data_IF_593401514292
#
_entry.id   IF_593401514292
#
_cell.length_a   1.000
_cell.length_b   1.000
_cell.length_c   1.000
_cell.angle_alpha   90.00
_cell.angle_beta   90.00
_cell.angle_gamma   90.00
#
_symmetry.space_group_name_H-M   'P 1'
#
loop_
_entity.id
_entity.type
_entity.pdbx_description
1 polymer ?
#
# COMPACT_ATOMS: atom_id res chain seq x y z
N UNK A 1 -3.91 -27.28 2.85
CA UNK A 1 -2.76 -25.85 2.20
C UNK A 1 -2.50 -25.64 3.57
N UNK A 2 -1.44 -25.41 3.98
CA UNK A 2 -1.00 -24.34 5.09
C UNK A 2 -0.70 -23.10 4.50
N UNK A 3 -1.20 -22.31 4.55
CA UNK A 3 -1.20 -20.59 4.20
C UNK A 3 -0.99 -19.94 5.57
N UNK A 4 0.31 -20.37 6.14
CA UNK A 4 0.82 -19.61 7.38
C UNK A 4 0.41 -18.25 7.61
N UNK A 5 1.11 -17.23 6.55
CA UNK A 5 1.18 -16.37 6.42
C UNK A 5 0.21 -15.07 5.34
N UNK A 6 -0.95 -16.10 5.08
CA UNK A 6 -1.84 -15.97 4.27
C UNK A 6 -3.48 -16.15 4.73
N UNK A 7 -4.44 -14.86 4.55
CA UNK A 7 -5.71 -15.05 5.40
C UNK A 7 -6.19 -14.88 3.91
N UNK A 8 -7.80 -15.61 3.98
CA UNK A 8 -8.54 -15.45 3.06
C UNK A 8 -9.42 -13.99 3.05
N UNK A 9 -9.13 -13.38 2.23
CA UNK A 9 -9.84 -11.78 2.40
C UNK A 9 -11.74 -11.86 2.25
N UNK A 10 -11.94 -12.82 1.14
CA UNK A 10 -13.29 -13.10 0.79
C UNK A 10 -13.45 -14.24 0.88
N UNK A 11 -14.97 -14.59 0.78
CA UNK A 11 -15.77 -16.15 1.73
C UNK A 11 -15.87 -16.80 -0.27
N UNK A 12 -15.54 -15.76 -1.42
CA UNK A 12 -15.60 -16.88 -3.06
C UNK A 12 -14.01 -17.01 -2.88
N UNK A 13 -13.26 -16.86 -1.61
CA UNK A 13 -11.50 -17.62 -1.77
C UNK A 13 -10.68 -16.95 -2.59
N UNK A 14 -10.83 -15.98 -3.34
CA UNK A 14 -10.05 -15.27 -5.25
C UNK A 14 -9.10 -14.37 -4.30
N UNK A 15 -9.17 -13.99 -3.15
CA UNK A 15 -8.69 -12.70 -2.57
C UNK A 15 -7.80 -13.25 -1.08
N UNK A 16 -6.73 -13.12 -1.59
CA UNK A 16 -5.60 -13.12 -0.08
C UNK A 16 -4.50 -12.09 0.10
N UNK A 17 -4.55 -11.89 1.63
CA UNK A 17 -3.65 -10.91 2.44
C UNK A 17 -2.89 -11.88 2.92
N UNK A 18 -1.46 -11.28 2.26
CA UNK A 18 -0.23 -12.12 2.68
C UNK A 18 0.53 -10.95 3.67
N UNK A 19 0.68 -11.46 4.53
CA UNK A 19 1.70 -10.72 5.60
C UNK A 19 2.93 -10.69 5.42
N UNK A 20 3.76 -9.38 5.13
CA UNK A 20 4.61 -9.26 4.65
C UNK A 20 6.02 -9.79 5.47
N UNK A 21 5.87 -9.64 7.03
CA UNK A 21 6.21 -9.78 7.97
C UNK A 21 7.34 -8.65 7.94
N UNK A 22 6.83 -7.08 7.89
CA UNK A 22 7.70 -5.90 7.85
C UNK A 22 8.22 -5.49 9.20
N UNK A 23 9.56 -5.28 8.97
CA UNK A 23 9.98 -4.94 10.29
C UNK A 23 10.43 -6.04 11.99
N UNK A 24 10.22 -7.01 10.92
CA UNK A 24 9.93 -8.08 11.86
C UNK A 24 8.86 -8.20 12.76
N UNK A 25 7.65 -7.37 12.25
CA UNK A 25 6.43 -7.30 13.06
C UNK A 25 5.34 -7.97 12.37
N UNK A 26 4.37 -8.64 12.99
CA UNK A 26 3.66 -9.63 12.50
C UNK A 26 2.61 -8.60 12.02
N UNK A 27 1.33 -8.72 11.20
CA UNK A 27 0.17 -7.70 10.70
C UNK A 27 0.68 -6.38 10.71
N UNK A 28 1.96 -6.01 9.77
CA UNK A 28 1.85 -4.56 9.70
C UNK A 28 1.91 -4.41 7.80
N UNK A 29 2.72 -5.05 7.29
CA UNK A 29 2.72 -4.64 6.09
C UNK A 29 1.77 -5.77 5.11
N UNK A 30 1.18 -5.60 4.03
CA UNK A 30 0.47 -6.65 3.36
C UNK A 30 0.60 -6.22 2.48
N UNK A 31 0.66 -7.41 1.03
CA UNK A 31 0.58 -7.82 0.02
C UNK A 31 -1.08 -8.53 -0.23
N UNK A 32 -1.60 -8.03 -1.39
CA UNK A 32 -2.93 -8.87 -1.94
C UNK A 32 -2.30 -9.80 -2.85
N UNK A 33 -2.92 -10.78 -3.16
CA UNK A 33 -2.76 -11.39 -4.57
C UNK A 33 -4.29 -11.98 -4.92
N UNK A 34 -4.76 -11.64 -6.09
CA UNK A 34 -5.67 -12.11 -6.87
C UNK A 34 -6.22 -13.29 -7.11
N UNK A 35 -6.14 -14.46 -7.06
CA UNK A 35 -6.19 -15.90 -7.92
C UNK A 35 -6.73 -16.15 -9.06
N UNK A 36 -6.46 -15.33 -9.68
CA UNK A 36 -6.72 -15.71 -11.43
C UNK A 36 -6.03 -16.09 -12.89
N UNK A 37 -6.22 -15.65 -13.27
CA UNK A 37 -5.40 -16.08 -15.18
C UNK A 37 -5.15 -14.99 -15.57
N UNK A 38 -4.82 -13.65 -15.77
CA UNK A 38 -3.12 -13.91 -14.60
C UNK A 38 -3.68 -13.94 -13.52
N UNK A 39 -2.50 -13.88 -12.39
CA UNK A 39 -2.61 -13.84 -10.84
C UNK A 39 -2.39 -11.99 -11.22
N UNK A 40 -3.04 -11.36 -9.96
CA UNK A 40 -3.15 -10.42 -10.37
C UNK A 40 -2.46 -9.87 -8.45
N UNK A 41 -1.17 -8.81 -8.15
CA UNK A 41 -0.37 -8.84 -7.19
C UNK A 41 -0.81 -7.53 -6.87
N UNK A 42 -1.37 -6.83 -5.65
CA UNK A 42 -1.53 -5.67 -5.43
C UNK A 42 -0.25 -5.42 -4.11
N UNK A 43 0.90 -4.53 -4.59
CA UNK A 43 1.91 -4.07 -3.70
C UNK A 43 3.21 -5.13 -4.12
N UNK A 44 4.01 -5.00 -3.39
CA UNK A 44 5.20 -6.68 -3.47
C UNK A 44 6.12 -6.27 -2.18
N UNK A 45 5.31 -4.97 -0.86
CA UNK A 45 6.28 -5.26 0.44
C UNK A 45 7.78 -4.68 -0.16
N UNK A 46 8.55 -5.02 0.71
CA UNK A 46 9.80 -4.30 1.00
C UNK A 46 10.77 -5.63 -0.04
N UNK A 47 12.20 -5.20 -0.73
CA UNK A 47 12.63 -6.32 -1.39
C UNK A 47 13.48 -7.04 -0.44
N UNK A 48 13.91 -7.22 0.71
CA UNK A 48 13.61 -8.00 1.95
C UNK A 48 12.84 -8.81 2.10
N UNK A 49 11.46 -9.06 2.05
CA UNK A 49 10.46 -9.53 2.41
C UNK A 49 9.96 -10.47 0.90
N UNK A 50 10.63 -10.32 -0.06
CA UNK A 50 9.94 -10.74 -1.28
C UNK A 50 10.10 -11.95 -1.14
N UNK A 51 10.58 -13.07 -0.56
CA UNK A 51 10.68 -14.42 -0.44
C UNK A 51 8.99 -14.75 -0.21
N UNK A 52 8.58 -14.25 1.00
CA UNK A 52 7.40 -14.87 1.35
C UNK A 52 6.29 -14.18 0.15
N UNK A 53 5.88 -13.47 -0.78
CA UNK A 53 5.25 -12.92 -2.06
C UNK A 53 5.38 -14.48 -3.34
N UNK A 54 7.06 -14.78 -2.99
CA UNK A 54 7.19 -15.98 -4.24
C UNK A 54 7.00 -17.24 -3.29
N UNK A 55 6.57 -17.25 -2.11
CA UNK A 55 5.92 -18.52 -1.30
C UNK A 55 4.52 -18.72 -1.57
N UNK A 56 3.60 -17.45 -1.28
CA UNK A 56 2.68 -17.48 -1.70
C UNK A 56 2.15 -17.51 -3.16
N UNK A 57 2.58 -17.25 -4.18
CA UNK A 57 2.19 -17.13 -5.49
C UNK A 57 2.54 -19.08 -5.50
N UNK A 58 3.85 -19.52 -5.07
CA UNK A 58 3.66 -20.87 -5.71
C UNK A 58 2.70 -21.66 -4.89
N UNK A 59 2.21 -21.55 -3.84
CA UNK A 59 1.38 -22.25 -3.00
C UNK A 59 -0.27 -21.85 -3.57
N UNK A 60 -0.51 -20.94 -4.22
CA UNK A 60 -1.52 -20.81 -5.28
C UNK A 60 -1.50 -21.54 -6.94
N UNK A 61 -0.27 -22.28 -7.17
CA UNK A 61 -0.20 -22.84 -8.23
C UNK A 61 0.74 -21.86 -9.43
N UNK A 62 1.26 -20.71 -8.91
CA UNK A 62 1.79 -19.83 -9.79
C UNK A 62 3.05 -20.53 -10.72
N UNK A 63 3.05 -20.75 -11.59
CA UNK A 63 4.13 -20.80 -12.19
C UNK A 63 5.41 -19.95 -12.59
N UNK A 64 6.45 -20.51 -12.37
CA UNK A 64 7.66 -19.41 -13.21
C UNK A 64 7.27 -18.47 -14.47
N UNK A 65 6.43 -19.48 -15.52
CA UNK A 65 6.58 -18.78 -16.68
C UNK A 65 5.48 -18.08 -17.08
N UNK A 66 4.62 -17.92 -15.87
CA UNK A 66 3.11 -17.77 -15.85
C UNK A 66 3.26 -15.62 -15.86
N UNK A 67 2.12 -15.20 -16.80
CA UNK A 67 2.15 -14.03 -16.64
C UNK A 67 1.32 -13.35 -15.19
N UNK A 68 2.20 -12.42 -14.73
CA UNK A 68 1.56 -11.69 -13.54
C UNK A 68 1.27 -10.57 -13.60
N UNK A 69 0.32 -9.82 -13.65
CA UNK A 69 0.19 -8.02 -13.48
C UNK A 69 0.13 -7.68 -11.89
N UNK A 70 1.44 -7.36 -11.69
CA UNK A 70 1.54 -6.30 -10.76
C UNK A 70 1.14 -4.78 -10.40
N UNK A 71 -0.33 -4.72 -9.40
CA UNK A 71 -0.64 -3.38 -9.81
C UNK A 71 0.19 -2.78 -7.96
N UNK A 72 0.69 -1.35 -8.57
CA UNK A 72 1.70 -0.62 -7.72
C UNK A 72 0.44 0.43 -7.09
N UNK A 73 -0.09 0.04 -5.82
CA UNK A 73 -0.70 1.29 -5.02
C UNK A 73 0.35 2.68 -5.27
N UNK A 74 1.42 2.44 -4.74
CA UNK A 74 2.71 4.03 -5.01
C UNK A 74 3.73 3.05 -4.86
N UNK A 75 4.83 4.06 -5.05
CA UNK A 75 6.27 3.72 -5.43
C UNK A 75 7.30 3.61 -4.19
N UNK A 76 6.55 3.84 -3.03
CA UNK A 76 7.17 3.79 -1.85
C UNK A 76 7.94 2.38 -1.60
N UNK A 77 9.18 2.40 -0.78
CA UNK A 77 9.88 0.67 -0.79
C UNK A 77 8.96 -0.18 -0.10
N UNK A 78 8.53 0.14 0.81
CA UNK A 78 7.19 -0.90 1.37
C UNK A 78 6.65 -1.76 0.85
N UNK A 79 6.12 -0.47 -0.60
CA UNK A 79 4.95 -1.36 -1.17
C UNK A 79 5.46 -1.52 -3.00
N UNK A 80 6.38 -0.78 -2.93
CA UNK A 80 7.22 -1.25 -4.79
C UNK A 80 8.58 -1.89 -4.44
N UNK A 81 9.32 -2.21 -3.38
CA UNK A 81 10.72 -2.30 -3.17
C UNK A 81 10.92 -3.65 -3.77
N UNK A 82 10.13 -4.44 -3.42
CA UNK A 82 9.94 -6.03 -4.30
C UNK A 82 9.80 -5.99 -5.67
N UNK A 83 8.87 -5.34 -6.16
CA UNK A 83 8.55 -5.36 -8.00
C UNK A 83 9.58 -5.83 -8.27
N UNK A 84 11.09 -5.14 -8.44
CA UNK A 84 11.70 -5.53 -9.54
C UNK A 84 12.53 -7.38 -9.26
N UNK A 85 12.80 -7.20 -7.89
CA UNK A 85 12.77 -8.71 -7.93
C UNK A 85 11.73 -9.77 -8.09
N UNK A 86 10.42 -9.12 -8.02
CA UNK A 86 9.13 -10.02 -8.37
C UNK A 86 9.55 -10.42 -10.15
N UNK A 87 10.10 -9.52 -10.83
CA UNK A 87 10.23 -9.44 -12.42
C UNK A 87 11.17 -10.34 -12.52
N UNK A 88 12.33 -10.81 -11.68
CA UNK A 88 13.63 -11.53 -12.06
C UNK A 88 12.90 -12.86 -11.91
N UNK A 89 12.15 -13.24 -10.73
CA UNK A 89 11.47 -14.32 -10.32
C UNK A 89 10.33 -14.89 -11.38
N UNK A 90 9.57 -13.88 -12.28
CA UNK A 90 8.56 -14.05 -12.71
C UNK A 90 8.94 -13.49 -13.94
N UNK A 91 9.29 -14.08 -15.42
CA UNK A 91 9.65 -13.19 -16.72
C UNK A 91 8.37 -12.68 -17.36
N UNK A 92 7.49 -13.40 -16.93
CA UNK A 92 6.23 -12.91 -17.48
C UNK A 92 5.34 -11.89 -16.87
N UNK A 93 5.92 -11.59 -15.77
CA UNK A 93 5.06 -10.82 -14.94
C UNK A 93 5.09 -9.22 -15.20
N UNK A 94 4.31 -8.06 -15.54
CA UNK A 94 4.53 -6.53 -15.41
C UNK A 94 3.90 -6.06 -14.45
N UNK A 95 4.74 -4.91 -14.52
CA UNK A 95 4.39 -4.00 -13.46
C UNK A 95 3.24 -2.75 -14.10
N UNK A 96 2.35 -2.53 -13.55
CA UNK A 96 1.13 -1.07 -13.18
C UNK A 96 1.65 -0.29 -12.66
N UNK A 97 1.77 0.93 -12.78
CA UNK A 97 2.09 2.24 -12.05
C UNK A 97 1.40 3.59 -12.17
N UNK A 98 1.41 4.67 -11.47
CA UNK A 98 1.24 5.78 -11.76
C UNK A 98 2.30 6.47 -12.43
N UNK A 99 2.28 7.32 -13.61
CA UNK A 99 2.98 8.04 -14.53
C UNK A 99 4.15 8.77 -13.44
N UNK A 100 3.84 9.11 -12.63
CA UNK A 100 4.86 9.88 -11.50
C UNK A 100 5.41 8.94 -10.64
N UNK A 101 5.20 7.64 -11.22
CA UNK A 101 6.13 7.00 -10.15
C UNK A 101 7.22 5.89 -10.91
N UNK A 102 6.21 6.27 -12.09
CA UNK A 102 7.27 5.26 -13.50
C UNK A 102 9.11 5.50 -13.49
N UNK A 103 9.05 6.77 -13.12
CA UNK A 103 10.68 7.25 -13.42
C UNK A 103 11.09 6.71 -12.22
N UNK A 104 10.64 6.57 -10.84
CA UNK A 104 11.47 6.16 -10.17
C UNK A 104 11.46 4.70 -9.90
N UNK A 105 10.92 3.61 -10.27
CA UNK A 105 11.06 2.20 -10.93
C UNK A 105 11.97 2.11 -11.62
N UNK A 106 12.39 2.55 -13.19
CA UNK A 106 13.34 2.44 -13.94
C UNK A 106 14.51 3.15 -13.60
N UNK A 107 15.07 4.38 -12.79
CA UNK A 107 16.09 4.73 -11.85
C UNK A 107 15.89 5.17 -10.64
N UNK A 108 15.89 4.22 -9.73
CA UNK A 108 15.36 4.34 -8.01
C UNK A 108 16.62 4.87 -7.37
N UNK A 109 17.31 5.67 -7.58
CA UNK A 109 18.54 6.04 -6.82
C UNK A 109 18.06 7.13 -5.92
N UNK A 110 17.18 8.45 -6.67
CA UNK A 110 16.37 9.13 -5.85
C UNK A 110 15.80 8.75 -4.66
N UNK A 111 14.69 7.61 -5.22
CA UNK A 111 13.84 7.16 -4.30
C UNK A 111 14.50 6.58 -3.07
N UNK A 112 15.37 5.74 -3.31
CA UNK A 112 16.20 4.97 -2.42
C UNK A 112 17.30 6.15 -1.74
N UNK A 113 17.28 7.28 -1.83
CA UNK A 113 18.16 8.67 -1.40
C UNK A 113 16.63 8.94 -0.29
N UNK A 114 15.95 9.38 -1.23
CA UNK A 114 14.65 10.25 -0.64
C UNK A 114 14.31 8.71 0.88
N UNK A 115 13.83 7.91 0.53
CA UNK A 115 13.58 6.65 1.64
C UNK A 115 14.68 6.66 2.88
N UNK A 116 16.20 6.78 2.67
CA UNK A 116 17.07 6.77 3.73
C UNK A 116 16.87 7.71 4.35
N UNK A 117 16.50 9.28 3.93
CA UNK A 117 16.17 10.68 4.49
C UNK A 117 15.52 10.41 5.57
N UNK A 118 13.98 9.52 5.36
CA UNK A 118 13.11 9.86 5.85
C UNK A 118 12.83 8.70 6.49
N UNK A 119 13.65 7.51 6.72
CA UNK A 119 13.63 6.28 7.61
C UNK A 119 14.97 6.34 8.72
N UNK A 120 16.03 6.60 8.10
CA UNK A 120 17.00 7.05 9.11
C UNK A 120 17.61 5.61 9.11
N UNK A 121 17.96 5.06 10.61
CA UNK A 121 18.35 3.24 10.78
C UNK A 121 17.12 2.97 10.69
N UNK A 122 16.14 2.76 10.63
CA UNK A 122 15.27 1.72 9.80
C UNK A 122 15.45 1.08 8.14
N UNK A 123 16.72 1.91 7.47
CA UNK A 123 16.68 1.79 6.34
C UNK A 123 17.33 0.03 6.42
N UNK A 124 17.75 -0.56 7.49
CA UNK A 124 18.10 -1.77 7.64
C UNK A 124 17.15 -2.89 6.80
N UNK A 125 16.01 -2.52 7.40
CA UNK A 125 14.68 -3.13 6.65
C UNK A 125 14.02 -3.01 5.37
N UNK A 126 15.13 -2.35 4.56
CA UNK A 126 14.62 -2.26 3.41
C UNK A 126 16.40 -2.81 2.50
N UNK A 127 16.04 -3.83 1.45
CA UNK A 127 16.65 -4.03 0.54
C UNK A 127 16.71 -2.80 -0.40
N UNK A 128 17.96 -2.15 -0.97
CA UNK A 128 17.78 -1.35 -2.24
C UNK A 128 16.70 -2.02 -3.84
N UNK A 129 16.25 -1.35 -4.19
CA UNK A 129 15.22 -1.83 -5.78
C UNK A 129 16.18 -2.62 -6.50
N UNK A 130 15.56 -3.50 -7.30
CA UNK A 130 16.14 -3.53 -8.53
C UNK A 130 15.52 -2.70 -9.59
N UNK A 131 16.24 -1.78 -10.28
CA UNK A 131 15.55 -1.07 -11.78
C UNK A 131 14.70 -1.92 -12.47
N UNK A 132 13.68 -1.51 -13.18
CA UNK A 132 12.51 -2.46 -13.84
C UNK A 132 12.86 -1.74 -15.30
N UNK A 133 13.08 -2.97 -16.10
CA UNK A 133 13.28 -2.58 -17.72
C UNK A 133 11.71 -1.62 -17.78
N UNK A 134 12.10 -0.43 -18.29
CA UNK A 134 10.51 -0.01 -19.03
C UNK A 134 9.93 -0.55 -19.94
N UNK A 135 10.22 -1.63 -20.90
CA UNK A 135 9.26 -2.60 -21.49
C UNK A 135 8.28 -3.45 -20.93
N UNK A 136 8.72 -3.78 -19.57
CA UNK A 136 7.97 -4.53 -18.46
C UNK A 136 6.79 -3.50 -17.54
N UNK A 137 7.00 -2.58 -17.57
CA UNK A 137 6.12 -1.35 -17.30
C UNK A 137 4.73 -0.72 -17.81
N UNK A 138 3.76 -0.33 -16.97
CA UNK A 138 3.05 0.06 -17.65
C UNK A 138 1.91 0.93 -16.93
N UNK A 139 1.82 2.36 -17.70
CA UNK A 139 1.13 3.55 -16.80
C UNK A 139 -0.17 3.73 -17.15
N UNK A 140 -0.44 3.36 -15.71
CA UNK A 140 -2.12 3.27 -15.70
C UNK A 140 -3.42 4.69 -16.21
N UNK A 141 -3.99 4.63 -16.82
CA UNK A 141 -4.41 5.92 -16.98
C UNK A 141 -5.96 6.13 -15.70
N UNK A 142 -5.74 7.27 -15.26
CA UNK A 142 -5.96 7.65 -13.72
C UNK A 142 -7.78 8.35 -14.42
N UNK A 143 -8.45 7.15 -13.11
CA UNK A 143 -9.91 7.93 -13.74
C UNK A 143 -10.66 6.65 -14.61
N UNK A 144 -10.37 6.18 -15.02
CA UNK A 144 -10.27 4.77 -16.10
C UNK A 144 -10.26 3.38 -15.36
N UNK A 145 -11.78 2.51 -15.48
CA UNK A 145 -11.30 1.45 -15.95
C UNK A 145 -10.44 0.63 -16.96
N UNK A 146 -9.66 -0.27 -16.31
CA UNK A 146 -8.56 -0.74 -17.23
C UNK A 146 -8.73 -2.42 -17.36
N UNK A 147 -9.01 -3.05 -18.09
CA UNK A 147 -8.78 -4.66 -18.64
C UNK A 147 -8.01 -5.37 -18.17
N UNK A 148 -7.76 -6.27 -17.04
CA UNK A 148 -6.55 -6.47 -16.65
C UNK A 148 -6.95 -8.24 -17.23
N UNK A 149 -6.35 -8.98 -18.07
CA UNK A 149 -7.10 -9.90 -18.90
C UNK A 149 -8.85 -10.25 -18.10
N UNK A 150 -8.83 -10.91 -17.10
CA UNK A 150 -10.40 -11.44 -17.42
C UNK A 150 -11.01 -9.99 -15.98
N UNK A 151 -10.02 -9.92 -15.41
CA UNK A 151 -10.26 -8.25 -14.14
C UNK A 151 -10.41 -6.54 -14.65
N UNK A 152 -11.72 -6.35 -13.77
CA UNK A 152 -12.10 -5.11 -14.83
C UNK A 152 -11.50 -4.48 -13.44
N UNK A 153 -10.57 -3.84 -13.67
CA UNK A 153 -9.68 -2.30 -11.98
C UNK A 153 -10.32 -1.00 -12.42
N UNK A 154 -10.82 -0.40 -11.33
CA UNK A 154 -10.89 1.08 -11.96
C UNK A 154 -9.78 1.70 -11.23
N UNK A 155 -8.63 2.55 -11.83
CA UNK A 155 -7.98 2.79 -11.67
C UNK A 155 -8.38 4.21 -10.61
N UNK A 156 -7.80 4.60 -9.61
CA UNK A 156 -8.37 5.94 -8.61
C UNK A 156 -7.49 6.59 -8.26
N UNK A 157 -7.16 8.02 -8.66
CA UNK A 157 -6.20 8.51 -8.41
C UNK A 157 -6.50 8.79 -6.64
N UNK A 158 -5.58 8.83 -5.91
CA UNK A 158 -5.45 9.38 -4.21
C UNK A 158 -4.27 10.01 -3.79
N UNK A 159 -3.76 11.14 -4.61
CA UNK A 159 -2.33 11.71 -4.70
C UNK A 159 -2.70 12.69 -3.04
N UNK A 160 -3.11 12.27 -1.95
CA UNK A 160 -2.93 13.44 -0.74
C UNK A 160 -2.09 12.00 -0.05
N UNK A 161 -1.62 11.08 0.16
CA UNK A 161 -0.37 10.18 0.67
C UNK A 161 0.89 10.39 -0.22
N UNK A 162 0.65 10.42 -1.62
CA UNK A 162 2.00 10.51 -1.86
C UNK A 162 1.48 11.14 -3.20
N UNK A 163 1.99 11.90 -4.43
CA UNK A 163 1.75 12.63 -5.62
C UNK A 163 1.31 11.26 -6.38
N UNK A 164 1.95 10.19 -6.62
CA UNK A 164 1.72 8.96 -7.51
C UNK A 164 1.00 7.89 -6.32
N UNK A 165 0.18 8.15 -5.29
CA UNK A 165 -0.80 7.15 -4.86
C UNK A 165 -1.98 6.78 -5.94
N UNK A 166 -2.46 5.55 -6.01
CA UNK A 166 -3.70 5.18 -6.57
C UNK A 166 -4.32 4.00 -5.24
N UNK A 167 -5.72 4.33 -5.68
CA UNK A 167 -6.73 3.03 -5.10
C UNK A 167 -6.88 2.45 -6.63
N UNK A 168 -7.46 1.01 -5.99
CA UNK A 168 -7.52 -0.06 -7.16
C UNK A 168 -8.85 -0.32 -6.90
N UNK A 169 -9.85 -0.84 -7.46
CA UNK A 169 -11.28 -0.99 -7.21
C UNK A 169 -11.55 -2.04 -8.04
N UNK A 170 -11.38 -2.97 -7.48
CA UNK A 170 -12.27 -4.81 -8.12
C UNK A 170 -13.88 -4.43 -8.46
N UNK A 171 -13.94 -4.27 -9.84
CA UNK A 171 -15.35 -4.24 -9.60
C UNK A 171 -16.02 -5.78 -9.31
N UNK A 172 -15.52 -6.67 -9.43
CA UNK A 172 -16.01 -8.47 -9.93
C UNK A 172 -16.15 -8.47 -8.25
N UNK A 173 -15.19 -8.01 -7.31
CA UNK A 173 -15.27 -8.74 -5.87
C UNK A 173 -15.82 -7.19 -5.04
N UNK A 174 -16.05 -6.35 -5.38
CA UNK A 174 -16.39 -5.11 -4.75
C UNK A 174 -15.61 -4.81 -3.64
N UNK A 175 -14.41 -4.98 -3.35
CA UNK A 175 -13.32 -4.93 -2.99
C UNK A 175 -12.62 -3.60 -3.66
N UNK A 176 -12.10 -2.69 -2.41
CA UNK A 176 -11.09 -1.45 -2.97
C UNK A 176 -10.01 -1.76 -2.05
N UNK A 177 -8.89 -1.66 -3.05
CA UNK A 177 -7.59 -1.87 -2.69
C UNK A 177 -6.81 -0.13 -2.36
N UNK A 178 -6.48 -0.02 -1.27
CA UNK A 178 -6.69 1.53 -0.65
C UNK A 178 -4.93 1.96 -1.10
N UNK A 179 -3.89 1.58 -0.77
CA UNK A 179 -2.36 1.17 -0.28
C UNK A 179 -2.98 2.35 1.01
N UNK A 180 -1.80 3.63 0.89
CA UNK A 180 -2.13 4.33 2.09
C UNK A 180 -3.01 5.08 2.09
N UNK A 181 -3.10 5.85 1.61
CA UNK A 181 -4.50 6.71 1.32
C UNK A 181 -5.69 6.66 2.13
N UNK A 182 -5.84 5.64 3.01
CA UNK A 182 -7.10 5.36 3.94
C UNK A 182 -6.13 5.06 5.10
N UNK A 183 -5.13 5.11 5.89
CA UNK A 183 -4.48 5.06 6.47
C UNK A 183 -3.95 3.56 7.15
N UNK A 184 -3.82 3.15 7.93
CA UNK A 184 -3.18 2.13 8.43
C UNK A 184 -4.32 1.25 9.09
N UNK A 185 -4.44 -0.19 9.02
CA UNK A 185 -5.76 -0.56 10.05
C UNK A 185 -4.64 -1.64 10.54
N UNK A 186 -5.21 -1.61 11.75
CA UNK A 186 -4.85 -2.15 13.34
C UNK A 186 -5.78 -3.23 13.66
N UNK A 187 -5.90 -4.53 13.28
CA UNK A 187 -7.05 -5.36 13.16
C UNK A 187 -7.39 -5.70 15.12
N UNK A 188 -6.76 -6.08 15.63
CA UNK A 188 -6.52 -6.10 17.36
C UNK A 188 -7.09 -4.43 17.59
N UNK A 189 -7.51 -3.66 17.06
CA UNK A 189 -8.03 -2.97 17.80
C UNK A 189 -9.67 -2.36 16.89
N UNK A 190 -9.23 -2.79 15.84
CA UNK A 190 -10.45 -2.83 14.72
C UNK A 190 -10.24 -0.72 14.15
N UNK A 191 -8.87 -0.34 13.84
CA UNK A 191 -8.73 1.04 14.36
C UNK A 191 -7.92 1.28 13.07
N UNK A 192 -8.53 2.84 11.77
CA UNK A 192 -7.46 2.99 11.04
C UNK A 192 -6.88 4.17 12.15
N UNK A 193 -5.39 4.49 11.63
CA UNK A 193 -4.90 5.06 12.63
C UNK A 193 -4.22 5.81 10.94
N UNK A 194 -3.71 7.46 11.17
CA UNK A 194 -3.49 7.96 10.51
C UNK A 194 -1.75 7.51 9.55
N UNK A 195 -1.62 7.58 8.12
CA UNK A 195 -0.22 7.35 7.82
C UNK A 195 0.19 9.29 6.82
N UNK A 196 1.37 10.24 7.49
CA UNK A 196 1.37 10.82 7.02
C UNK A 196 3.09 11.51 6.98
N UNK A 197 3.23 10.65 5.79
CA UNK A 197 4.84 10.58 5.24
C UNK A 197 5.40 11.97 5.76
N UNK A 198 6.31 12.22 5.67
CA UNK A 198 7.09 13.38 5.87
C UNK A 198 7.39 14.20 3.93
N UNK A 199 7.13 15.47 3.51
CA UNK A 199 7.35 16.14 2.31
C UNK A 199 6.24 15.90 1.39
N UNK A 200 5.82 15.14 1.11
CA UNK A 200 4.57 14.84 0.10
C UNK A 200 2.95 14.47 0.57
N UNK A 201 2.97 14.51 1.52
CA UNK A 201 1.52 14.57 2.27
C UNK A 201 0.72 15.92 2.50
N UNK A 202 -0.30 15.52 2.02
CA UNK A 202 -1.11 16.56 1.91
C UNK A 202 -2.76 16.50 2.44
N UNK A 203 -2.63 17.35 3.58
CA UNK A 203 -4.01 16.92 4.32
C UNK A 203 -5.32 17.03 3.46
N UNK A 204 -5.52 17.91 2.71
CA UNK A 204 -6.76 18.34 1.81
C UNK A 204 -7.26 17.43 0.57
N UNK A 205 -5.75 17.53 0.15
CA UNK A 205 -6.03 16.00 -0.67
C UNK A 205 -6.50 14.61 -0.29
N UNK A 206 -6.03 14.30 0.84
CA UNK A 206 -5.83 12.93 1.53
C UNK A 206 -7.43 13.05 2.31
N UNK A 207 -7.96 13.85 2.58
CA UNK A 207 -9.75 14.18 3.15
C UNK A 207 -10.52 14.23 1.60
N UNK A 208 -10.23 14.55 0.74
CA UNK A 208 -11.02 14.29 -0.70
C UNK A 208 -10.56 12.76 -1.15
N UNK A 209 -9.18 11.89 -0.86
CA UNK A 209 -9.73 10.68 -1.06
C UNK A 209 -10.46 9.93 -0.39
N UNK A 210 -10.51 9.93 0.84
CA UNK A 210 -11.35 9.54 2.11
C UNK A 210 -12.89 9.88 1.29
N UNK A 211 -12.71 10.50 0.59
CA UNK A 211 -14.74 10.79 0.68
C UNK A 211 -15.09 10.41 -0.98
N UNK A 212 -13.93 9.83 -1.51
CA UNK A 212 -14.31 9.02 -2.77
C UNK A 212 -14.46 7.90 -2.38
N UNK A 213 -13.52 6.95 -1.15
CA UNK A 213 -13.82 5.55 -0.53
C UNK A 213 -15.20 6.03 -0.43
N UNK A 214 -15.79 6.68 0.42
CA UNK A 214 -17.16 7.19 0.74
C UNK A 214 -18.22 7.25 -0.16
N UNK A 215 -17.87 7.76 -1.12
CA UNK A 215 -18.76 7.51 -2.51
C UNK A 215 -18.70 6.29 -3.21
N UNK A 216 -17.93 5.66 -3.17
CA UNK A 216 -17.77 3.95 -3.90
C UNK A 216 -18.50 3.36 -3.49
N UNK A 217 -18.51 3.32 -1.74
CA UNK A 217 -19.09 2.42 -0.94
C UNK A 217 -18.74 0.84 -1.37
N UNK A 218 -17.26 0.42 -0.93
CA UNK A 218 -17.17 -0.93 -1.19
C UNK A 218 -17.50 -1.53 -0.43
N UNK A 219 -17.92 -2.78 -0.86
CA UNK A 219 -18.17 -3.92 0.35
C UNK A 219 -17.08 -4.32 1.57
N UNK A 220 -15.85 -4.28 0.71
CA UNK A 220 -14.53 -4.16 1.76
C UNK A 220 -13.55 -3.47 0.73
N UNK A 221 -12.52 -2.87 2.12
CA UNK A 221 -11.39 -2.26 1.82
C UNK A 221 -9.99 -2.92 2.28
N UNK A 222 -9.22 -2.91 1.62
CA UNK A 222 -7.81 -3.64 1.70
C UNK A 222 -6.79 -2.83 2.11
N UNK A 223 -6.37 -2.61 3.06
CA UNK A 223 -4.74 -1.84 3.25
C UNK A 223 -3.70 -2.35 2.98
N UNK A 224 -2.57 -1.33 2.58
CA UNK A 224 -1.34 -1.58 2.34
C UNK A 224 -0.86 -1.67 3.54
N UNK A 225 -1.30 -1.21 5.17
CA UNK A 225 -0.81 -1.68 6.51
C UNK A 225 -1.70 -1.59 7.18
N UNK A 226 -2.45 -2.82 7.99
CA UNK A 226 -2.60 -4.40 7.37
C UNK A 226 -4.35 -4.82 7.07
N UNK A 227 -4.01 -5.76 6.49
CA UNK A 227 -5.11 -6.37 6.50
C UNK A 227 -6.48 -6.05 5.51
N UNK A 228 -7.75 -6.25 6.00
CA UNK A 228 -8.70 -5.76 5.08
C UNK A 228 -9.88 -6.15 6.62
N UNK A 229 -11.41 -4.55 6.10
CA UNK A 229 -12.02 -4.85 7.28
C UNK A 229 -13.58 -4.63 5.99
N UNK A 230 -14.34 -4.85 6.13
CA UNK A 230 -15.66 -4.46 5.92
C UNK A 230 -15.75 -3.18 5.93
N UNK A 231 -15.92 -2.48 4.89
CA UNK A 231 -16.18 -1.08 4.89
C UNK A 231 -18.06 -0.23 5.73
N UNK A 232 -17.22 0.52 6.58
CA UNK A 232 -18.21 1.38 7.09
C UNK A 232 -18.47 3.00 7.06
N UNK A 233 -18.80 3.80 7.19
CA UNK A 233 -18.92 5.30 7.00
C UNK A 233 -18.68 6.06 8.16
N UNK A 234 -18.72 5.39 8.98
CA UNK A 234 -17.97 5.88 10.68
C UNK A 234 -17.11 6.03 10.83
N UNK A 235 -16.21 4.57 10.28
CA UNK A 235 -14.44 4.30 9.91
C UNK A 235 -14.29 5.84 9.25
N UNK A 236 -14.77 6.13 8.25
CA UNK A 236 -13.94 6.94 7.28
C UNK A 236 -13.94 8.27 8.28
N UNK A 237 -15.28 8.83 8.84
CA UNK A 237 -15.31 9.86 9.21
C UNK A 237 -14.81 9.84 10.61
N UNK A 238 -14.60 8.87 11.29
CA UNK A 238 -13.41 8.79 12.53
C UNK A 238 -12.01 9.05 12.35
N UNK A 239 -11.65 8.47 10.75
CA UNK A 239 -10.31 8.52 10.41
C UNK A 239 -9.77 10.13 9.81
N UNK A 240 -11.06 10.30 9.38
CA UNK A 240 -11.02 12.04 8.67
C UNK A 240 -10.53 13.21 9.94
N UNK A 241 -11.52 12.89 11.17
CA UNK A 241 -11.23 13.11 12.27
C UNK A 241 -9.78 13.64 12.90
N UNK A 242 -9.37 11.98 13.26
CA UNK A 242 -8.32 11.41 13.63
C UNK A 242 -7.03 12.84 13.05
N UNK A 243 -7.22 12.36 11.56
CA UNK A 243 -6.30 12.76 11.03
C UNK A 243 -6.35 14.60 10.79
N UNK A 244 -7.13 15.27 11.28
CA UNK A 244 -7.44 16.74 10.96
C UNK A 244 -6.49 16.90 12.30
N UNK A 245 -7.21 16.10 13.52
CA UNK A 245 -6.69 16.45 15.11
C UNK A 245 -5.18 15.86 15.56
N UNK A 246 -4.59 15.30 14.12
CA UNK A 246 -3.32 15.28 14.01
C UNK A 246 -2.46 16.03 13.20
N UNK A 247 -2.69 16.46 12.60
CA UNK A 247 -1.96 17.30 11.85
C UNK A 247 -2.34 18.69 12.40
N UNK A 248 -3.51 18.84 13.23
CA UNK A 248 -3.56 20.29 13.98
C UNK A 248 -2.46 20.21 15.31
N UNK A 249 -2.46 19.09 15.99
CA UNK A 249 -1.67 18.91 17.15
C UNK A 249 -0.25 19.18 16.37
N UNK A 250 0.14 18.91 15.29
CA UNK A 250 1.63 19.05 14.71
C UNK A 250 1.69 20.49 14.36
N UNK A 251 1.09 21.06 13.98
CA UNK A 251 1.01 22.30 13.49
C UNK A 251 1.35 23.54 14.88
N UNK A 252 0.72 22.89 15.97
CA UNK A 252 0.30 23.93 17.47
C UNK A 252 1.90 23.48 18.06
N UNK A 253 2.49 22.32 17.77
CA UNK A 253 3.25 22.12 18.57
C UNK A 253 5.00 22.69 17.78
N UNK A 254 4.88 23.48 16.54
CA UNK A 254 5.82 23.53 15.68
C UNK A 254 5.53 25.43 15.72
N UNK A 255 4.47 25.76 15.99
CA UNK A 255 4.05 26.81 16.46
C UNK A 255 4.69 27.57 17.69
N UNK A 256 4.84 26.53 18.42
CA UNK A 256 4.85 26.64 19.95
C UNK A 256 6.94 26.79 19.68
N UNK A 257 7.38 26.27 18.74
CA UNK A 257 9.31 26.14 18.57
C UNK A 257 9.50 24.73 19.03
N UNK A 258 8.37 23.83 19.30
CA UNK A 258 9.13 22.69 20.03
C UNK A 258 9.84 22.27 18.78
N UNK A 259 11.08 21.45 18.75
CA UNK A 259 11.75 20.33 18.65
C UNK A 259 11.15 19.23 17.73
N UNK A 260 11.76 18.40 16.71
CA UNK A 260 11.50 17.11 16.61
C UNK A 260 11.23 15.89 17.64
N UNK A 261 11.51 16.31 18.95
CA UNK A 261 12.13 14.81 19.85
C UNK A 261 11.11 15.58 21.09
N UNK A 262 10.35 16.63 21.31
CA UNK A 262 9.59 17.06 21.44
C UNK A 262 8.08 16.60 20.68
N UNK A 263 7.70 17.09 19.64
CA UNK A 263 6.38 16.39 18.98
C UNK A 263 6.67 15.53 19.34
N UNK A 264 7.31 14.42 19.03
CA UNK A 264 7.26 12.99 18.82
C UNK A 264 6.80 12.43 20.48
N UNK A 265 7.92 13.12 21.08
CA UNK A 265 7.26 12.57 22.89
C UNK A 265 5.69 13.04 23.33
N UNK A 266 5.34 14.65 22.72
CA UNK A 266 3.87 15.12 22.78
C UNK A 266 2.84 13.80 22.10
N UNK A 267 2.94 13.28 21.26
CA UNK A 267 2.52 12.15 20.50
C UNK A 267 2.50 10.69 21.62
N UNK A 268 3.55 10.18 21.42
CA UNK A 268 4.22 8.87 22.21
C UNK A 268 3.16 9.05 23.61
N UNK A 269 3.17 10.13 24.51
CA UNK A 269 2.52 10.41 25.69
C UNK A 269 0.71 10.05 25.54
N UNK A 270 0.73 10.54 24.07
CA UNK A 270 -0.88 10.24 23.82
C UNK A 270 -1.65 9.03 23.39
N UNK A 271 -0.84 8.47 22.47
CA UNK A 271 -0.88 7.11 22.20
C UNK A 271 -1.21 6.18 23.34
N UNK A 272 -0.43 6.28 24.45
CA UNK A 272 -1.20 5.38 25.78
C UNK A 272 -2.07 6.02 26.48
N UNK A 273 -2.48 6.95 25.95
CA UNK A 273 -3.76 7.42 27.00
C UNK A 273 -4.73 6.58 26.76
N UNK A 274 -6.04 5.60 27.68
CA UNK A 274 -7.30 5.05 27.32
C UNK A 274 -8.00 5.82 26.59
#
# INVERSE_FOLDING_TARGET
MNLDNMSVVTETADVYCLDTGMFDVDSYGSVYIIDREPALVVDTGTGQNIDRVYEALSQLGVERDDEIAVLLTHVHLDHAGGAGRLLQQYPGACVYVHEQGYEHLVTPETLVAGTKAAVGDQWRYYTPPISIDPARLRVLPVGESVQIVESTIEVIAAPGHAPHQLMFYDVATDILFTGDAFGIYTPSQDRIRETTPPAQFDLERNLTDVRRIETIEPTRVCFGHFGSTTFVHTQAESYRRQLIEWVEAVRQQRAAQADDEAVIQHFVSTIDSP
#
